data_IF_570086736077
#
_entry.id   IF_570086736077
#
_cell.length_a   1.000
_cell.length_b   1.000
_cell.length_c   1.000
_cell.angle_alpha   90.00
_cell.angle_beta   90.00
_cell.angle_gamma   90.00
#
_symmetry.space_group_name_H-M   'P 1'
#
loop_
_entity.id
_entity.type
_entity.pdbx_description
1 polymer ?
#
# COMPACT_ATOMS: atom_id res chain seq x y z
N UNK A 1 0.37 29.95 1.62
CA UNK A 1 1.19 29.08 0.38
C UNK A 1 2.72 28.89 -0.18
N UNK A 2 3.00 27.70 0.81
CA UNK A 2 4.64 27.82 0.19
C UNK A 2 4.26 26.06 -0.11
N UNK A 3 4.81 25.79 -1.27
CA UNK A 3 4.63 24.19 -1.77
C UNK A 3 5.65 23.98 -1.19
N UNK A 4 5.61 22.59 -0.51
CA UNK A 4 6.90 22.06 0.05
C UNK A 4 7.62 21.24 -1.02
N UNK A 5 8.47 22.06 -1.45
CA UNK A 5 9.58 21.15 -2.19
C UNK A 5 10.76 20.51 -1.04
N UNK A 6 10.26 19.25 -0.77
CA UNK A 6 11.23 18.45 0.12
C UNK A 6 10.34 17.24 0.80
N UNK A 7 10.29 16.24 -0.30
CA UNK A 7 10.81 14.98 0.49
C UNK A 7 11.28 14.02 -0.81
N UNK A 8 13.04 14.11 -0.94
CA UNK A 8 13.33 12.70 -1.69
C UNK A 8 12.45 11.66 -1.18
N UNK A 9 11.11 10.95 -1.94
CA UNK A 9 10.74 9.64 -1.80
C UNK A 9 11.50 8.30 -1.60
N UNK A 10 11.25 7.70 -0.51
CA UNK A 10 12.32 6.16 -0.77
C UNK A 10 12.20 5.64 -1.63
N UNK A 11 12.71 5.29 -2.68
CA UNK A 11 13.06 3.84 -3.59
C UNK A 11 12.56 2.67 -2.69
N UNK A 12 11.55 2.10 -3.12
CA UNK A 12 11.45 0.40 -2.84
C UNK A 12 11.19 -0.36 -4.10
N UNK A 13 12.51 -1.46 -4.23
CA UNK A 13 12.56 -2.00 -5.32
C UNK A 13 12.11 -3.65 -5.13
N UNK A 14 11.50 -3.90 -6.31
CA UNK A 14 10.89 -5.28 -6.04
C UNK A 14 11.18 -6.18 -7.54
N UNK A 15 11.89 -7.22 -7.86
CA UNK A 15 12.26 -7.78 -8.28
C UNK A 15 11.50 -8.97 -9.00
N UNK A 16 11.34 -9.03 -10.20
CA UNK A 16 10.18 -9.56 -10.77
C UNK A 16 10.88 -10.68 -11.50
N UNK A 17 10.48 -11.88 -10.83
CA UNK A 17 11.26 -13.51 -12.01
C UNK A 17 9.96 -14.10 -12.60
N UNK A 18 10.22 -14.78 -13.36
CA UNK A 18 9.32 -15.97 -14.02
C UNK A 18 8.80 -16.96 -13.09
N UNK A 19 7.12 -17.23 -12.84
CA UNK A 19 6.66 -18.57 -11.97
C UNK A 19 6.70 -17.79 -10.69
N UNK A 20 7.49 -16.81 -10.34
CA UNK A 20 7.16 -16.05 -8.65
C UNK A 20 5.86 -15.08 -8.53
N UNK A 21 4.91 -16.05 -7.71
CA UNK A 21 3.62 -15.83 -7.39
C UNK A 21 3.40 -15.15 -6.24
N UNK A 22 4.00 -14.55 -5.37
CA UNK A 22 4.32 -13.51 -3.95
C UNK A 22 2.53 -13.50 -3.40
N UNK A 23 2.14 -14.68 -3.48
CA UNK A 23 0.40 -13.74 -2.92
C UNK A 23 0.55 -14.19 -1.13
N UNK A 24 1.57 -14.63 -0.74
CA UNK A 24 1.87 -15.27 0.53
C UNK A 24 3.08 -13.87 1.15
N UNK A 25 3.37 -13.00 0.12
CA UNK A 25 4.73 -12.53 1.32
C UNK A 25 4.12 -11.29 1.08
N UNK A 26 4.38 -10.46 2.24
CA UNK A 26 3.69 -8.98 2.44
C UNK A 26 4.66 -7.93 2.35
N UNK A 27 4.62 -7.30 1.09
CA UNK A 27 5.41 -6.14 1.17
C UNK A 27 4.66 -4.71 1.53
N UNK A 28 5.96 -4.90 2.43
CA UNK A 28 5.01 -3.37 2.78
C UNK A 28 5.43 -2.08 2.68
N UNK A 29 4.89 -0.38 2.09
CA UNK A 29 5.42 0.45 2.03
C UNK A 29 4.69 1.25 2.43
N UNK A 30 5.36 2.52 2.20
CA UNK A 30 4.72 4.15 3.01
C UNK A 30 3.94 4.83 2.07
N UNK A 31 2.82 5.18 2.10
CA UNK A 31 2.29 6.45 1.30
C UNK A 31 3.60 7.71 1.23
N UNK A 32 3.94 7.99 -0.44
CA UNK A 32 4.78 8.89 -0.55
C UNK A 32 6.08 8.32 -1.52
N UNK A 33 6.11 7.28 -1.24
CA UNK A 33 7.27 6.46 -1.60
C UNK A 33 7.45 5.85 -3.29
N UNK A 34 7.96 5.79 -3.92
CA UNK A 34 8.70 5.31 -5.06
C UNK A 34 8.47 3.77 -5.05
N UNK A 35 7.77 3.06 -5.78
CA UNK A 35 7.73 1.51 -5.73
C UNK A 35 8.33 0.80 -7.22
N UNK A 36 9.36 0.27 -7.30
CA UNK A 36 10.47 0.63 -8.75
C UNK A 36 10.17 -1.28 -8.93
N UNK A 37 9.31 -1.60 -10.16
CA UNK A 37 9.99 -2.81 -10.48
C UNK A 37 10.75 -3.21 -11.31
N UNK A 38 11.65 -4.34 -10.97
CA UNK A 38 13.08 -4.02 -11.31
C UNK A 38 12.90 -5.60 -12.62
N UNK A 39 12.69 -5.85 -13.99
CA UNK A 39 13.02 -7.52 -13.93
C UNK A 39 14.47 -8.75 -13.75
N UNK A 40 14.21 -9.23 -12.98
CA UNK A 40 14.95 -10.72 -12.67
C UNK A 40 15.76 -11.05 -13.81
N UNK A 41 16.58 -11.83 -13.64
CA UNK A 41 17.52 -12.53 -14.31
C UNK A 41 16.87 -13.33 -15.36
N UNK A 42 15.89 -14.09 -14.69
CA UNK A 42 14.90 -14.99 -15.41
C UNK A 42 13.91 -14.81 -16.70
N UNK A 43 14.02 -13.10 -16.57
CA UNK A 43 13.25 -12.32 -17.50
C UNK A 43 14.04 -11.57 -18.39
N UNK A 44 15.54 -11.99 -18.21
CA UNK A 44 16.06 -11.13 -19.17
C UNK A 44 15.92 -11.68 -20.66
N UNK A 45 16.05 -10.20 -21.64
CA UNK A 45 15.56 -10.74 -23.35
C UNK A 45 14.03 -10.99 -23.71
N UNK A 46 13.32 -11.17 -22.78
CA UNK A 46 11.89 -11.25 -22.57
C UNK A 46 11.42 -9.69 -22.42
N UNK A 47 10.28 -9.48 -22.92
CA UNK A 47 9.34 -8.19 -23.28
C UNK A 47 8.24 -8.43 -22.27
N UNK A 48 8.17 -8.15 -21.37
CA UNK A 48 7.31 -7.79 -19.96
C UNK A 48 6.58 -6.92 -20.24
N UNK A 49 5.20 -6.98 -19.72
CA UNK A 49 4.15 -5.88 -19.60
C UNK A 49 3.52 -5.94 -18.31
N UNK A 50 3.80 -5.36 -17.42
CA UNK A 50 3.58 -5.07 -15.82
C UNK A 50 2.52 -4.14 -16.16
N UNK A 51 1.60 -4.65 -15.11
CA UNK A 51 0.22 -4.43 -14.49
C UNK A 51 -0.29 -3.96 -13.02
N UNK A 52 -0.68 -2.87 -12.77
CA UNK A 52 -0.98 -2.62 -11.23
C UNK A 52 -2.29 -2.18 -10.69
N UNK A 53 -3.01 -2.55 -10.35
CA UNK A 53 -4.31 -1.56 -9.78
C UNK A 53 -4.08 -0.61 -8.68
N UNK A 54 -3.01 -0.10 -8.15
CA UNK A 54 -2.82 1.46 -7.81
C UNK A 54 -3.29 2.14 -8.46
N UNK A 55 -3.95 3.03 -7.97
CA UNK A 55 -4.82 4.21 -8.65
C UNK A 55 -3.91 5.42 -9.04
N UNK A 56 -4.25 6.02 -9.95
CA UNK A 56 -3.03 6.86 -10.68
C UNK A 56 -3.68 8.61 -9.88
N UNK A 57 -2.77 9.51 -10.10
CA UNK A 57 -3.35 11.02 -9.51
C UNK A 57 -4.55 10.93 -10.24
N UNK A 58 -5.96 11.49 -9.15
CA UNK A 58 -6.70 11.97 -9.40
C UNK A 58 -8.14 11.04 -9.40
N UNK A 59 -7.18 9.23 -9.99
CA UNK A 59 -8.22 8.36 -10.01
C UNK A 59 -8.84 7.43 -8.80
N UNK A 60 -9.83 6.99 -8.40
CA UNK A 60 -10.45 6.27 -7.52
C UNK A 60 -9.82 4.74 -7.26
N UNK A 61 -9.78 4.16 -6.52
CA UNK A 61 -8.92 2.56 -6.38
C UNK A 61 -10.28 1.64 -6.73
N UNK A 62 -10.20 1.24 -7.71
CA UNK A 62 -10.80 0.17 -8.42
C UNK A 62 -9.92 -1.43 -7.71
N UNK A 63 -10.44 -2.51 -7.53
CA UNK A 63 -9.71 -3.38 -7.03
C UNK A 63 -9.32 -4.45 -8.28
N UNK A 64 -10.30 -4.76 -9.21
CA UNK A 64 -10.15 -5.36 -10.62
C UNK A 64 -9.69 -4.22 -11.76
N UNK A 65 -9.21 -3.39 -11.59
CA UNK A 65 -8.95 -2.44 -12.44
C UNK A 65 -7.45 -2.13 -12.42
N UNK A 66 -6.67 -2.63 -13.84
CA UNK A 66 -5.21 -2.83 -13.78
C UNK A 66 -4.96 -1.74 -15.06
N UNK A 67 -3.61 -0.61 -14.33
CA UNK A 67 -3.31 0.01 -15.56
C UNK A 67 -1.73 -0.75 -16.05
N UNK A 68 -1.76 -0.30 -17.26
CA UNK A 68 -0.06 -0.89 -17.57
C UNK A 68 1.06 -0.06 -16.85
N UNK A 69 1.83 -0.29 -16.53
CA UNK A 69 3.32 0.84 -15.87
C UNK A 69 4.38 0.68 -17.03
N UNK A 70 4.56 1.91 -17.53
CA UNK A 70 5.77 1.88 -19.27
C UNK A 70 6.95 1.61 -17.68
N UNK A 71 8.25 1.06 -18.99
CA UNK A 71 9.35 0.62 -18.51
C UNK A 71 9.92 2.20 -18.98
N UNK A 72 10.99 2.40 -17.84
CA UNK A 72 12.02 3.25 -18.33
C UNK A 72 13.35 3.08 -18.25
N UNK A 73 14.58 3.31 -19.33
CA UNK A 73 15.75 3.08 -19.07
C UNK A 73 16.68 4.22 -18.97
N UNK A 74 17.47 4.39 -18.07
CA UNK A 74 18.33 5.04 -17.53
C UNK A 74 19.14 5.99 -18.67
N UNK A 75 19.23 5.90 -19.75
CA UNK A 75 20.54 6.41 -20.85
C UNK A 75 19.69 6.58 -22.28
N UNK A 76 20.17 7.60 -22.77
CA UNK A 76 19.50 7.94 -24.09
C UNK A 76 19.98 7.00 -25.60
N UNK A 77 20.89 6.16 -25.27
CA UNK A 77 21.46 5.40 -25.82
C UNK A 77 20.95 3.73 -25.75
N UNK A 78 20.05 3.19 -25.18
CA UNK A 78 20.35 1.55 -25.03
C UNK A 78 18.94 1.01 -24.91
N UNK A 79 18.25 1.80 -26.27
CA UNK A 79 17.46 0.45 -26.94
C UNK A 79 17.75 -1.35 -26.59
N UNK A 80 18.69 -1.44 -26.49
CA UNK A 80 19.35 -2.85 -26.44
C UNK A 80 19.70 -2.95 -25.11
N UNK A 81 19.77 -2.52 -24.24
CA UNK A 81 20.26 -2.64 -22.62
C UNK A 81 19.08 -2.83 -22.11
N UNK A 82 18.01 -3.56 -22.02
CA UNK A 82 17.32 -3.86 -20.83
C UNK A 82 17.24 -4.69 -19.64
N UNK A 83 18.54 -4.85 -19.41
CA UNK A 83 18.74 -5.30 -18.02
C UNK A 83 18.93 -3.99 -16.90
N UNK A 84 18.69 -2.48 -17.57
CA UNK A 84 18.54 -1.80 -16.23
C UNK A 84 17.27 -0.94 -16.15
N UNK A 85 16.37 -1.89 -17.00
CA UNK A 85 14.92 -1.51 -16.98
C UNK A 85 14.13 -1.28 -15.94
N UNK A 86 13.66 -0.31 -15.35
CA UNK A 86 12.53 -0.34 -14.40
C UNK A 86 11.32 0.21 -14.83
N UNK A 87 10.14 -0.40 -13.79
CA UNK A 87 8.75 0.14 -14.15
C UNK A 87 8.55 1.02 -12.32
N UNK A 88 7.84 2.07 -12.21
CA UNK A 88 7.79 2.74 -11.17
C UNK A 88 6.62 2.99 -10.90
N UNK A 89 5.96 3.21 -9.62
CA UNK A 89 4.60 3.37 -9.06
C UNK A 89 4.87 4.52 -8.06
N UNK A 90 4.05 5.94 -7.94
CA UNK A 90 4.34 6.70 -7.13
C UNK A 90 3.21 6.47 -6.32
N UNK A 91 3.16 6.04 -4.99
CA UNK A 91 2.53 5.47 -3.73
C UNK A 91 1.57 6.27 -3.32
N UNK A 92 0.23 6.59 -3.87
CA UNK A 92 -0.23 8.02 -3.24
C UNK A 92 -1.47 7.43 -2.06
N UNK A 93 -2.03 6.62 -2.09
CA UNK A 93 -3.17 5.91 -1.68
C UNK A 93 -2.91 5.26 -0.65
N UNK A 94 -3.17 4.51 0.37
CA UNK A 94 -2.83 3.51 1.06
C UNK A 94 -3.76 2.71 1.10
N UNK A 95 -3.35 1.36 1.27
CA UNK A 95 -4.47 -0.15 0.72
C UNK A 95 -3.66 -1.13 0.85
N UNK A 96 -4.57 -1.67 0.13
CA UNK A 96 -3.53 -3.21 -0.41
C UNK A 96 -3.74 -3.30 -2.04
N UNK A 97 -2.97 -3.58 -2.69
CA UNK A 97 -2.70 -3.50 -4.33
C UNK A 97 -1.81 -4.66 -4.44
N UNK A 98 -2.32 -4.96 -6.13
CA UNK A 98 -2.13 -6.70 -6.90
C UNK A 98 -1.09 -5.68 -7.59
N UNK A 99 -0.17 -6.47 -8.30
CA UNK A 99 0.34 -6.32 -9.10
C UNK A 99 0.33 -8.01 -9.96
N UNK A 100 0.40 -7.56 -11.63
CA UNK A 100 0.88 -8.57 -12.42
C UNK A 100 1.89 -8.72 -13.22
N UNK A 101 2.53 -9.76 -14.51
CA UNK A 101 3.39 -9.04 -15.68
C UNK A 101 3.34 -10.89 -16.09
N UNK A 102 3.20 -10.22 -17.63
CA UNK A 102 3.05 -11.07 -18.29
C UNK A 102 4.41 -11.02 -19.50
N UNK A 103 4.93 -11.68 -20.15
CA UNK A 103 6.04 -11.68 -21.33
C UNK A 103 5.51 -12.25 -22.61
N UNK A 104 6.26 -12.07 -23.91
CA UNK A 104 6.52 -12.64 -24.80
C UNK A 104 6.77 -14.53 -25.40
N UNK A 105 6.10 -15.52 -25.58
CA UNK A 105 6.62 -16.55 -25.71
C UNK A 105 6.99 -17.53 -24.21
N UNK A 106 5.69 -17.05 -23.52
CA UNK A 106 5.44 -17.99 -22.62
C UNK A 106 4.35 -19.32 -22.91
N UNK A 107 4.31 -20.02 -22.46
CA UNK A 107 3.55 -21.19 -22.58
C UNK A 107 2.42 -21.40 -22.14
N UNK A 108 2.35 -20.53 -20.71
CA UNK A 108 1.05 -20.27 -20.16
C UNK A 108 0.72 -19.53 -20.46
N UNK A 109 -1.49 -19.44 -20.83
CA UNK A 109 -2.28 -18.44 -20.90
C UNK A 109 -2.15 -17.72 -19.55
N UNK A 110 -1.91 -17.77 -18.45
CA UNK A 110 -2.09 -16.22 -17.53
C UNK A 110 -1.17 -15.81 -17.12
N UNK A 111 -0.81 -15.05 -15.91
CA UNK A 111 0.28 -14.02 -15.36
C UNK A 111 1.23 -15.58 -15.22
N UNK A 112 2.29 -14.56 -15.51
CA UNK A 112 3.97 -15.23 -15.48
C UNK A 112 4.34 -14.52 -13.85
N UNK A 113 4.16 -14.09 -13.00
CA UNK A 113 4.24 -13.50 -12.20
C UNK A 113 3.18 -12.63 -11.04
N UNK A 114 3.44 -12.89 -10.05
CA UNK A 114 2.02 -11.93 -9.57
C UNK A 114 2.63 -11.43 -8.07
N UNK A 115 2.02 -10.42 -7.29
CA UNK A 115 2.10 -10.62 -5.76
C UNK A 115 1.71 -9.22 -5.47
N UNK A 116 1.20 -8.56 -4.10
CA UNK A 116 0.41 -8.19 -3.67
C UNK A 116 1.99 -7.00 -2.82
N UNK A 117 1.20 -5.76 -2.36
CA UNK A 117 1.87 -4.93 -1.57
C UNK A 117 0.78 -3.91 -1.02
N UNK A 118 1.45 -3.59 -0.05
CA UNK A 118 0.92 -2.98 1.52
C UNK A 118 1.17 -1.05 1.40
N UNK A 119 0.52 -0.31 1.30
CA UNK A 119 0.83 1.10 1.38
C UNK A 119 0.02 1.37 2.60
N UNK A 120 1.32 1.34 4.19
CA UNK A 120 0.87 1.53 5.14
C UNK A 120 -0.44 3.00 5.18
N UNK A 121 -1.50 2.76 6.37
CA UNK A 121 -1.76 4.20 6.59
C UNK A 121 -0.98 4.97 7.35
N UNK A 122 -1.73 6.48 7.12
CA UNK A 122 -0.98 7.39 8.01
C UNK A 122 -1.93 7.48 9.20
N UNK A 123 -1.50 7.55 10.40
CA UNK A 123 -2.77 7.84 11.20
C UNK A 123 -2.13 9.84 11.82
N UNK A 124 -3.28 10.12 12.15
CA UNK A 124 -2.98 11.85 12.67
C UNK A 124 -3.59 11.73 13.71
N UNK A 125 -3.21 12.97 15.14
CA UNK A 125 -4.00 13.12 16.22
C UNK A 125 -3.37 14.62 16.18
N UNK A 126 -4.29 15.09 17.20
CA UNK A 126 -4.16 16.47 17.56
C UNK A 126 -4.16 17.28 16.74
N UNK A 127 -2.96 18.06 16.57
CA UNK A 127 -2.75 19.17 16.01
C UNK A 127 -2.05 18.55 14.38
N UNK A 128 -2.48 17.97 13.80
CA UNK A 128 -1.82 16.92 12.87
C UNK A 128 -0.32 16.39 13.36
N UNK A 129 -0.21 15.54 14.59
CA UNK A 129 1.07 14.82 14.58
C UNK A 129 0.78 13.42 14.14
N UNK A 130 2.30 13.28 13.41
CA UNK A 130 1.77 11.52 13.06
C UNK A 130 1.85 10.57 14.45
N UNK A 131 1.24 9.81 13.94
CA UNK A 131 0.81 8.53 14.87
C UNK A 131 1.91 7.12 14.52
N UNK A 132 2.70 6.94 14.36
CA UNK A 132 3.46 5.65 14.11
C UNK A 132 2.80 4.44 14.15
N UNK A 133 2.83 3.92 13.19
CA UNK A 133 1.59 2.22 13.70
C UNK A 133 2.58 1.67 14.81
N UNK A 134 3.42 1.11 14.77
CA UNK A 134 4.19 0.55 15.95
C UNK A 134 4.08 1.44 17.59
N UNK A 135 3.71 2.62 17.42
CA UNK A 135 3.34 3.18 18.48
C UNK A 135 1.90 3.51 19.19
N UNK A 136 0.83 2.64 18.39
CA UNK A 136 -0.49 2.71 18.62
C UNK A 136 -0.95 1.93 19.90
N UNK A 137 -1.24 2.39 20.96
CA UNK A 137 -1.83 1.86 22.48
C UNK A 137 -3.59 2.08 21.94
N UNK A 138 -3.52 1.04 21.86
CA UNK A 138 -5.32 0.55 21.36
C UNK A 138 -5.70 0.32 23.30
N UNK A 139 -6.75 0.89 23.51
CA UNK A 139 -8.01 0.23 24.69
C UNK A 139 -9.28 -0.44 23.73
N UNK A 140 -9.56 -1.62 23.91
CA UNK A 140 -10.89 -2.50 23.59
C UNK A 140 -11.45 -1.71 24.92
N UNK A 141 -13.53 -1.46 24.46
CA UNK A 141 -14.27 -0.66 24.77
C UNK A 141 -15.67 -1.65 25.12
N UNK A 142 -15.86 -2.21 26.33
CA UNK A 142 -17.45 -2.82 25.82
C UNK A 142 -18.47 -1.98 25.76
N UNK A 143 -19.17 -1.21 24.98
CA UNK A 143 -19.84 -0.44 24.26
C UNK A 143 -21.25 -0.10 25.46
N UNK A 144 -21.79 -1.91 25.37
CA UNK A 144 -22.88 -1.77 26.53
C UNK A 144 -22.52 -2.06 27.92
N UNK A 145 -20.98 -1.63 28.02
CA UNK A 145 -20.67 -1.33 29.56
C UNK A 145 -20.01 -0.07 29.81
N UNK A 146 -20.33 0.92 28.98
CA UNK A 146 -20.10 1.99 28.76
C UNK A 146 -21.67 2.94 29.37
N UNK A 147 -22.51 2.14 29.70
CA UNK A 147 -23.43 2.89 30.07
C UNK A 147 -24.03 4.00 29.18
N UNK A 148 -25.34 4.67 29.60
CA UNK A 148 -25.96 5.64 28.41
C UNK A 148 -24.49 6.71 28.35
N UNK A 149 -24.57 7.33 26.82
CA UNK A 149 -23.83 8.08 26.41
C UNK A 149 -23.17 9.38 26.89
N UNK A 150 -24.18 9.97 27.28
CA UNK A 150 -23.66 11.05 27.84
C UNK A 150 -22.53 10.23 29.13
N UNK A 151 -22.48 9.06 30.00
CA UNK A 151 -21.51 8.47 30.37
C UNK A 151 -19.92 8.26 30.03
N UNK A 152 -19.98 8.51 28.77
CA UNK A 152 -18.64 7.47 28.12
C UNK A 152 -17.36 8.42 28.44
N UNK A 153 -17.63 9.84 28.31
CA UNK A 153 -15.91 10.98 28.49
C UNK A 153 -15.41 11.12 29.35
N UNK A 154 -16.60 10.70 30.78
CA UNK A 154 -16.06 10.55 31.76
C UNK A 154 -14.96 8.89 31.93
N UNK A 155 -15.61 7.92 31.58
CA UNK A 155 -15.16 6.68 31.59
C UNK A 155 -13.91 6.97 30.71
N UNK A 156 -14.07 6.90 29.26
CA UNK A 156 -12.90 7.14 28.32
C UNK A 156 -11.79 8.06 28.90
N UNK A 157 -11.74 8.81 29.50
CA UNK A 157 -11.39 10.13 30.35
C UNK A 157 -9.95 9.05 30.96
N UNK A 158 -10.34 7.91 31.30
CA UNK A 158 -9.17 6.91 32.18
C UNK A 158 -8.01 6.30 31.05
N UNK A 159 -8.85 6.31 30.25
CA UNK A 159 -7.83 5.85 28.93
C UNK A 159 -6.95 6.81 28.78
N UNK A 160 -7.73 7.90 28.60
CA UNK A 160 -6.67 9.17 28.29
C UNK A 160 -5.24 9.34 29.04
N UNK A 161 -5.84 9.66 30.41
CA UNK A 161 -4.63 9.88 31.48
C UNK A 161 -3.84 8.45 31.93
N UNK A 162 -4.18 6.90 31.17
CA UNK A 162 -3.26 5.55 31.24
C UNK A 162 -2.32 5.74 29.66
N UNK A 163 -2.52 7.25 29.00
CA UNK A 163 -1.61 7.35 27.85
C UNK A 163 -1.96 6.05 26.69
N UNK A 164 -3.36 6.05 26.87
CA UNK A 164 -4.01 5.34 25.30
C UNK A 164 -3.94 6.63 24.39
N UNK A 165 -3.71 5.76 23.02
CA UNK A 165 -3.87 6.81 22.03
C UNK A 165 -5.00 6.11 21.11
N UNK A 166 -5.32 5.32 20.99
CA UNK A 166 -6.80 4.85 20.31
C UNK A 166 -7.81 3.67 21.32
N UNK A 167 -8.96 3.99 20.89
CA UNK A 167 -10.21 3.33 21.15
C UNK A 167 -10.65 2.49 20.78
N UNK A 168 -10.75 1.22 20.95
CA UNK A 168 -11.28 0.13 20.04
C UNK A 168 -12.62 -0.21 20.59
N UNK A 169 -14.06 0.47 20.00
CA UNK A 169 -15.33 0.47 20.32
C UNK A 169 -16.15 -0.95 20.10
N UNK A 170 -16.19 -2.32 20.67
CA UNK A 170 -17.03 -3.29 20.44
C UNK A 170 -18.15 -2.41 19.55
N UNK A 171 -18.73 -3.43 18.57
CA UNK A 171 -20.05 -3.05 17.44
C UNK A 171 -20.90 -1.93 18.50
N UNK A 172 -21.28 -1.00 18.29
CA UNK A 172 -22.28 0.28 18.34
C UNK A 172 -23.22 0.07 18.00
N UNK A 173 -23.62 -0.55 17.30
CA UNK A 173 -24.56 -0.93 16.50
C UNK A 173 -25.72 -1.71 17.40
N UNK A 174 -26.96 -1.11 17.31
CA UNK A 174 -28.27 -1.79 18.14
C UNK A 174 -28.28 -3.25 17.31
N UNK A 175 -28.09 -4.26 17.80
CA UNK A 175 -28.27 -5.66 16.72
C UNK A 175 -29.58 -5.42 16.11
N UNK A 176 -29.74 -5.77 14.84
CA UNK A 176 -30.62 -5.93 14.13
C UNK A 176 -30.90 -7.57 13.91
N UNK A 177 -32.08 -8.10 15.43
CA UNK A 177 -31.99 -9.22 14.86
C UNK A 177 -33.10 -9.25 13.86
N UNK A 178 -32.38 -9.91 13.08
CA UNK A 178 -33.45 -10.12 11.55
C UNK A 178 -34.37 -11.60 12.10
#
# INVERSE_FOLDING_TARGET
MAANEGEAGQVRVLTLNDGEHSDGTLHRVQKGWLLRFCLGPSLFGRRAVLYVNHPDEGQEFTRNTYRQVPWQYNSENSANDTTAAFAQVKLRVSGAFHYYFVYDGSDCAGPQGSGFFTVDPELRYGDEEILPLDCIQCQTVLAKSLGPFNSWERKLKVAKESGYNMIHFTPIQVGCAL
#
